data_IF_061183086978
#
_entry.id   IF_061183086978
#
_cell.length_a   1.000
_cell.length_b   1.000
_cell.length_c   1.000
_cell.angle_alpha   90.00
_cell.angle_beta   90.00
_cell.angle_gamma   90.00
#
_symmetry.space_group_name_H-M   'P 1'
#
loop_
_entity.id
_entity.type
_entity.pdbx_description
1 polymer ?
#
# COMPACT_ATOMS: atom_id res chain seq x y z
N UNK A 1 57.88 -81.67 -49.54
CA UNK A 1 59.26 -82.34 -49.19
C UNK A 1 60.30 -81.41 -49.01
N UNK A 2 61.35 -80.71 -48.59
CA UNK A 2 61.97 -80.02 -47.75
C UNK A 2 61.64 -78.38 -47.79
N UNK A 3 62.39 -77.63 -46.81
CA UNK A 3 62.63 -77.87 -45.43
C UNK A 3 62.35 -76.63 -44.71
N UNK A 4 63.15 -76.83 -43.72
CA UNK A 4 62.31 -75.52 -42.23
C UNK A 4 63.93 -75.39 -41.41
N UNK A 5 63.84 -74.21 -41.25
CA UNK A 5 64.34 -73.91 -39.92
C UNK A 5 66.15 -73.77 -39.92
N UNK A 6 66.24 -71.85 -39.47
CA UNK A 6 67.18 -72.23 -38.26
C UNK A 6 67.75 -70.68 -38.20
N UNK A 7 66.85 -70.13 -37.06
CA UNK A 7 67.28 -69.55 -35.62
C UNK A 7 68.75 -68.69 -35.49
N UNK A 8 68.28 -67.42 -34.96
CA UNK A 8 69.35 -66.50 -33.98
C UNK A 8 70.46 -66.45 -34.28
N UNK A 9 71.08 -64.83 -33.88
CA UNK A 9 70.97 -64.35 -32.36
C UNK A 9 70.58 -63.44 -32.61
N UNK A 10 70.05 -62.48 -31.46
CA UNK A 10 71.03 -61.86 -29.95
C UNK A 10 71.94 -60.44 -30.56
N UNK A 11 71.84 -59.33 -29.72
CA UNK A 11 72.45 -58.90 -28.30
C UNK A 11 70.84 -57.81 -27.62
N UNK A 12 70.57 -57.39 -26.84
CA UNK A 12 70.86 -57.10 -25.02
C UNK A 12 69.42 -55.99 -24.75
N UNK A 13 69.17 -55.57 -23.22
CA UNK A 13 68.24 -55.07 -22.95
C UNK A 13 68.17 -54.24 -22.39
N UNK A 14 67.21 -53.27 -21.39
CA UNK A 14 66.93 -53.93 -20.16
C UNK A 14 65.15 -53.18 -19.43
N UNK A 15 64.34 -53.85 -19.15
CA UNK A 15 63.95 -54.11 -17.74
C UNK A 15 63.75 -52.88 -16.40
N UNK A 16 63.02 -52.75 -15.65
CA UNK A 16 62.39 -53.89 -14.86
C UNK A 16 60.90 -53.18 -14.17
N UNK A 17 59.86 -54.56 -14.14
CA UNK A 17 58.80 -54.39 -13.60
C UNK A 17 58.50 -55.04 -12.28
N UNK A 18 57.58 -54.43 -11.26
CA UNK A 18 57.02 -55.35 -10.12
C UNK A 18 55.91 -54.67 -9.49
N UNK A 19 54.97 -55.35 -9.63
CA UNK A 19 54.12 -56.52 -8.96
C UNK A 19 53.56 -56.65 -7.83
N UNK A 20 52.47 -57.36 -7.05
CA UNK A 20 51.33 -57.17 -8.00
C UNK A 20 50.11 -56.50 -8.25
N UNK A 21 48.89 -56.54 -7.55
CA UNK A 21 47.63 -57.74 -6.87
C UNK A 21 46.55 -56.71 -7.47
N UNK A 22 45.38 -58.25 -8.03
CA UNK A 22 44.35 -58.90 -7.20
C UNK A 22 43.07 -58.10 -6.72
N UNK A 23 41.76 -58.92 -6.56
CA UNK A 23 40.82 -59.18 -7.61
C UNK A 23 39.80 -58.72 -7.48
N UNK A 24 38.51 -58.81 -8.52
CA UNK A 24 37.02 -58.33 -8.73
C UNK A 24 36.09 -58.88 -7.89
N UNK A 25 34.66 -58.46 -7.51
CA UNK A 25 33.80 -58.44 -9.01
C UNK A 25 32.60 -57.51 -8.84
N UNK A 26 32.34 -57.44 -10.34
CA UNK A 26 31.43 -57.65 -10.93
C UNK A 26 29.94 -57.24 -10.72
N UNK A 27 28.57 -57.25 -11.36
CA UNK A 27 28.61 -56.38 -12.81
C UNK A 27 27.05 -55.81 -12.40
N UNK A 28 26.51 -55.24 -14.08
CA UNK A 28 25.39 -54.86 -14.50
C UNK A 28 24.80 -53.51 -14.66
N UNK A 29 25.11 -52.61 -15.61
CA UNK A 29 24.27 -52.11 -16.76
C UNK A 29 22.97 -51.23 -15.99
N UNK A 30 22.65 -50.25 -16.28
CA UNK A 30 21.64 -49.38 -16.29
C UNK A 30 21.76 -48.35 -17.08
N UNK A 31 20.85 -47.92 -17.99
CA UNK A 31 20.62 -46.85 -19.27
C UNK A 31 20.61 -45.63 -18.70
N UNK A 32 21.63 -44.94 -19.87
CA UNK A 32 22.28 -43.06 -19.57
C UNK A 32 20.27 -42.92 -19.73
N UNK A 33 19.36 -42.41 -19.70
CA UNK A 33 18.49 -42.00 -19.60
C UNK A 33 18.27 -39.85 -19.62
N UNK A 34 19.08 -39.59 -20.55
CA UNK A 34 19.33 -37.88 -21.10
C UNK A 34 17.87 -37.53 -20.93
N UNK A 35 17.63 -36.38 -19.71
CA UNK A 35 16.56 -35.78 -19.58
C UNK A 35 16.79 -34.67 -20.28
N UNK A 36 16.07 -35.03 -21.51
CA UNK A 36 16.12 -33.40 -22.65
C UNK A 36 15.23 -32.39 -21.85
N UNK A 37 16.28 -31.21 -21.15
CA UNK A 37 15.56 -30.03 -20.44
C UNK A 37 14.54 -29.23 -21.44
N UNK A 38 14.04 -29.29 -21.63
CA UNK A 38 12.59 -28.17 -23.08
C UNK A 38 13.04 -26.81 -22.49
N UNK A 39 14.10 -26.68 -22.84
CA UNK A 39 14.57 -25.02 -22.43
C UNK A 39 13.92 -24.12 -24.00
N UNK A 40 13.19 -23.23 -23.95
CA UNK A 40 12.49 -22.83 -25.62
C UNK A 40 13.71 -22.22 -26.15
N UNK A 41 13.60 -22.41 -27.52
CA UNK A 41 14.45 -21.63 -28.67
C UNK A 41 14.47 -20.42 -28.27
N UNK A 42 15.98 -19.60 -28.42
CA UNK A 42 15.91 -18.41 -27.77
C UNK A 42 15.67 -17.55 -28.28
N UNK A 43 15.45 -17.66 -30.09
CA UNK A 43 14.80 -17.20 -30.78
C UNK A 43 13.34 -16.30 -30.26
N UNK A 44 12.64 -17.81 -30.14
CA UNK A 44 11.16 -17.62 -29.57
C UNK A 44 10.71 -17.01 -28.34
N UNK A 45 11.97 -17.04 -27.28
CA UNK A 45 11.83 -16.04 -26.12
C UNK A 45 12.53 -14.33 -26.63
N UNK A 46 12.95 -14.15 -27.71
CA UNK A 46 13.51 -12.87 -28.34
C UNK A 46 11.96 -12.34 -28.95
N UNK A 47 11.33 -13.44 -29.82
CA UNK A 47 10.27 -12.49 -30.73
C UNK A 47 9.07 -12.63 -29.25
N UNK A 48 8.75 -13.46 -28.25
CA UNK A 48 8.02 -12.99 -27.47
C UNK A 48 8.09 -11.26 -26.66
N UNK A 49 9.36 -11.42 -26.27
CA UNK A 49 9.56 -10.37 -25.57
C UNK A 49 9.31 -8.83 -26.14
N UNK A 50 9.74 -9.34 -27.55
CA UNK A 50 9.97 -8.13 -28.61
C UNK A 50 8.40 -7.98 -28.83
N UNK A 51 7.52 -8.64 -29.31
CA UNK A 51 5.52 -8.33 -29.04
C UNK A 51 5.18 -7.55 -28.01
N UNK A 52 5.61 -8.35 -27.13
CA UNK A 52 4.89 -8.08 -25.37
C UNK A 52 5.58 -6.22 -25.59
N UNK A 53 7.21 -6.02 -25.54
CA UNK A 53 7.25 -4.76 -25.67
C UNK A 53 7.28 -3.39 -26.59
N UNK A 54 6.69 -4.08 -27.41
CA UNK A 54 5.93 -3.03 -28.66
C UNK A 54 4.70 -2.63 -28.83
N UNK A 55 3.88 -4.01 -28.47
CA UNK A 55 2.30 -3.72 -28.22
C UNK A 55 2.01 -3.97 -26.80
N UNK A 56 2.45 -4.76 -25.81
CA UNK A 56 1.53 -4.99 -24.93
C UNK A 56 2.05 -4.26 -23.69
N UNK A 57 3.32 -3.50 -23.36
CA UNK A 57 3.20 -2.72 -22.42
C UNK A 57 3.40 -1.59 -22.57
N UNK A 58 3.54 -0.95 -23.57
CA UNK A 58 2.94 0.31 -24.21
C UNK A 58 1.41 0.70 -23.64
N UNK A 59 0.43 -0.22 -23.48
CA UNK A 59 -1.04 -0.33 -23.81
C UNK A 59 -1.41 -0.63 -22.40
N UNK A 60 -0.68 -1.59 -21.76
CA UNK A 60 -0.56 -1.83 -20.44
C UNK A 60 -0.18 -0.43 -19.23
N UNK A 61 0.73 0.38 -19.93
CA UNK A 61 1.27 1.54 -18.84
C UNK A 61 0.19 2.71 -19.11
N UNK A 62 -0.29 2.66 -20.43
CA UNK A 62 -1.26 3.94 -20.60
C UNK A 62 -2.62 3.24 -20.04
N UNK A 63 -3.27 1.88 -20.08
CA UNK A 63 -4.55 1.46 -18.32
C UNK A 63 -4.03 1.89 -17.67
N UNK A 64 -2.81 1.83 -16.80
CA UNK A 64 -2.30 2.25 -15.78
C UNK A 64 -2.29 4.04 -15.27
N UNK A 65 -2.38 4.49 -16.61
CA UNK A 65 -2.03 6.09 -16.28
C UNK A 65 -3.52 6.79 -16.51
N UNK A 66 -4.28 5.74 -16.71
CA UNK A 66 -6.14 6.15 -17.32
C UNK A 66 -6.29 6.20 -14.96
N UNK A 67 -5.51 5.15 -14.68
CA UNK A 67 -5.93 4.75 -13.24
C UNK A 67 -6.02 6.23 -12.45
N UNK A 68 -4.57 7.14 -12.76
CA UNK A 68 -4.13 8.10 -12.18
C UNK A 68 -5.28 9.04 -12.37
N UNK A 69 -5.77 9.33 -13.73
CA UNK A 69 -6.83 10.14 -13.85
C UNK A 69 -8.17 10.28 -13.35
N UNK A 70 -8.51 8.77 -13.25
CA UNK A 70 -9.79 8.53 -12.92
C UNK A 70 -9.85 8.57 -11.20
N UNK A 71 -8.43 8.33 -10.62
CA UNK A 71 -8.62 8.66 -9.01
C UNK A 71 -8.47 10.26 -8.79
N UNK A 72 -7.89 11.02 -9.69
CA UNK A 72 -7.44 12.69 -9.71
C UNK A 72 -8.59 13.17 -9.79
N UNK A 73 -9.70 13.10 -10.88
CA UNK A 73 -11.26 13.21 -10.67
C UNK A 73 -11.86 12.90 -9.39
N UNK A 74 -11.72 11.75 -9.08
CA UNK A 74 -12.20 11.25 -7.94
C UNK A 74 -12.17 12.24 -6.72
N UNK A 75 -10.70 12.26 -6.34
CA UNK A 75 -10.45 13.46 -4.97
C UNK A 75 -11.05 14.58 -5.47
N UNK A 76 -10.98 15.41 -6.59
CA UNK A 76 -11.57 16.72 -7.07
C UNK A 76 -13.12 16.72 -7.15
N UNK A 77 -14.16 15.34 -6.95
CA UNK A 77 -15.40 15.43 -6.83
C UNK A 77 -15.74 15.09 -5.39
N UNK A 78 -14.80 14.60 -4.90
CA UNK A 78 -14.97 14.37 -2.96
C UNK A 78 -14.79 15.35 -1.88
N UNK A 79 -14.25 16.56 -2.82
CA UNK A 79 -13.64 17.33 -1.88
C UNK A 79 -14.82 18.54 -1.03
N UNK A 80 -16.16 17.99 -1.75
CA UNK A 80 -17.56 18.75 -1.45
C UNK A 80 -17.68 18.00 -0.20
N UNK A 81 -17.80 16.62 -0.14
CA UNK A 81 -19.00 16.47 0.90
C UNK A 81 -18.23 16.30 2.38
N UNK A 82 -17.48 16.56 2.64
CA UNK A 82 -16.57 15.89 4.58
C UNK A 82 -16.22 17.78 4.78
N UNK A 83 -16.13 17.45 6.55
CA UNK A 83 -15.68 18.51 7.32
C UNK A 83 -14.14 18.77 7.05
N UNK A 84 -13.75 18.15 5.85
CA UNK A 84 -12.01 18.29 5.77
C UNK A 84 -11.69 19.67 5.39
N UNK A 85 -12.41 20.69 5.08
CA UNK A 85 -12.42 21.96 4.62
C UNK A 85 -11.72 22.48 5.62
N UNK A 86 -12.57 22.30 6.86
CA UNK A 86 -11.61 23.15 8.34
C UNK A 86 -10.23 23.54 8.28
N UNK A 87 -9.83 21.98 8.09
CA UNK A 87 -8.73 21.35 8.23
C UNK A 87 -7.62 21.97 7.09
N UNK A 88 -8.12 22.56 6.07
CA UNK A 88 -7.50 23.38 4.76
C UNK A 88 -6.85 21.92 3.93
N UNK A 89 -7.68 20.75 3.77
CA UNK A 89 -7.30 19.53 3.01
C UNK A 89 -7.55 19.67 1.77
N UNK A 90 -8.71 20.38 1.22
CA UNK A 90 -8.72 20.81 -0.33
C UNK A 90 -8.12 21.29 -0.82
N UNK A 91 -6.89 21.88 -0.52
CA UNK A 91 -6.41 22.21 -1.08
C UNK A 91 -4.67 21.49 -1.13
N UNK A 92 -4.55 20.16 -0.09
CA UNK A 92 -3.80 19.51 -0.37
C UNK A 92 -4.03 18.60 -1.08
N UNK A 93 -5.58 18.18 -1.50
CA UNK A 93 -6.22 17.27 -2.21
C UNK A 93 -6.19 17.73 -3.49
N UNK A 94 -6.40 19.03 -4.04
CA UNK A 94 -6.15 19.98 -5.38
C UNK A 94 -4.61 19.70 -5.72
N UNK A 95 -3.95 19.90 -5.23
CA UNK A 95 -2.52 19.99 -5.38
C UNK A 95 -2.06 18.02 -5.70
N UNK A 96 -2.55 17.35 -5.06
CA UNK A 96 -2.79 16.18 -5.07
C UNK A 96 -3.24 15.49 -6.40
N UNK A 97 -4.07 15.75 -7.18
CA UNK A 97 -5.04 15.78 -7.70
C UNK A 97 -4.42 16.46 -9.09
N UNK A 98 -3.36 17.73 -9.17
CA UNK A 98 -2.59 18.64 -10.18
C UNK A 98 -1.73 17.62 -10.62
N UNK A 99 -0.88 16.65 -9.21
CA UNK A 99 0.35 15.98 -9.19
C UNK A 99 -0.19 14.68 -9.89
N UNK A 100 -0.93 14.19 -9.69
CA UNK A 100 -1.75 13.02 -10.99
C UNK A 100 -1.88 13.48 -12.29
N UNK A 101 -2.46 14.03 -12.46
CA UNK A 101 -2.42 14.93 -13.99
C UNK A 101 -1.31 15.51 -14.62
N UNK A 102 -0.57 15.30 -13.59
CA UNK A 102 1.07 15.78 -14.09
C UNK A 102 1.81 14.66 -14.51
N UNK A 103 1.99 13.57 -13.51
CA UNK A 103 2.14 12.03 -13.96
C UNK A 103 1.83 11.56 -15.19
N UNK A 104 0.58 11.61 -14.96
CA UNK A 104 -0.17 11.14 -16.30
C UNK A 104 0.41 11.50 -17.85
N UNK A 105 0.71 12.76 -17.64
CA UNK A 105 0.39 13.68 -18.98
C UNK A 105 2.18 13.21 -19.01
N UNK A 106 3.24 13.27 -18.02
CA UNK A 106 4.41 12.72 -18.24
C UNK A 106 4.92 11.25 -18.44
N UNK A 107 4.32 10.44 -17.97
CA UNK A 107 3.74 9.12 -18.17
C UNK A 107 3.56 8.88 -19.72
N UNK A 108 3.03 9.50 -20.21
CA UNK A 108 2.65 9.50 -21.73
C UNK A 108 3.18 10.24 -22.83
N UNK A 109 3.71 11.31 -22.55
CA UNK A 109 4.88 12.16 -23.01
C UNK A 109 6.04 10.85 -23.43
N UNK A 110 6.79 10.56 -22.67
CA UNK A 110 7.53 9.59 -22.33
C UNK A 110 7.79 8.21 -23.44
N UNK A 111 6.74 8.27 -23.12
CA UNK A 111 6.01 6.80 -23.86
C UNK A 111 5.99 7.11 -25.76
N UNK A 112 5.63 8.73 -26.28
CA UNK A 112 6.00 9.10 -27.78
C UNK A 112 7.51 9.33 -27.66
N UNK A 113 8.12 9.98 -26.65
CA UNK A 113 9.43 10.76 -26.67
C UNK A 113 10.96 9.47 -26.84
N UNK A 114 10.04 8.30 -26.32
CA UNK A 114 10.82 7.28 -26.36
C UNK A 114 11.79 7.19 -27.26
N UNK A 115 11.39 7.39 -28.78
CA UNK A 115 12.07 6.64 -29.84
C UNK A 115 13.01 7.59 -29.86
N UNK A 116 12.68 8.96 -30.04
CA UNK A 116 13.69 9.85 -30.40
C UNK A 116 14.71 10.25 -28.72
N UNK A 117 14.48 10.22 -27.81
CA UNK A 117 15.92 10.04 -26.45
C UNK A 117 15.45 9.71 -25.52
N UNK A 118 15.58 8.24 -25.13
CA UNK A 118 15.23 7.34 -24.35
C UNK A 118 15.87 7.34 -22.84
N UNK A 119 17.00 8.05 -23.22
CA UNK A 119 17.67 8.65 -21.62
C UNK A 119 17.09 9.49 -21.06
N UNK A 120 16.95 10.85 -21.20
CA UNK A 120 16.48 11.84 -20.66
C UNK A 120 14.83 11.90 -20.20
N UNK A 121 14.31 10.72 -20.89
CA UNK A 121 12.89 10.76 -20.63
C UNK A 121 12.33 9.62 -19.55
N UNK A 122 13.51 8.58 -19.27
CA UNK A 122 13.72 7.84 -18.20
C UNK A 122 13.88 8.52 -17.46
N UNK A 123 14.87 8.96 -17.02
CA UNK A 123 15.44 9.61 -15.96
C UNK A 123 14.28 10.65 -15.52
N UNK A 124 13.53 11.47 -15.81
CA UNK A 124 12.12 12.46 -15.74
C UNK A 124 11.32 11.25 -15.07
N UNK A 125 11.04 10.02 -16.20
CA UNK A 125 10.17 9.70 -15.35
C UNK A 125 9.94 8.64 -14.03
N UNK A 126 11.53 8.49 -14.03
CA UNK A 126 11.62 7.99 -12.59
C UNK A 126 12.19 8.71 -11.57
N UNK A 127 12.49 9.94 -11.52
CA UNK A 127 12.24 11.04 -10.65
C UNK A 127 11.10 11.15 -10.39
N UNK A 128 10.38 11.25 -11.06
CA UNK A 128 8.60 11.95 -11.01
C UNK A 128 8.13 10.70 -9.80
N UNK A 129 8.12 9.63 -10.45
CA UNK A 129 7.62 8.73 -9.90
C UNK A 129 8.16 8.54 -8.48
N UNK A 130 9.37 8.44 -8.51
CA UNK A 130 10.00 8.31 -6.94
C UNK A 130 9.73 9.58 -5.80
N UNK A 131 9.60 10.57 -6.37
CA UNK A 131 8.32 11.38 -5.67
C UNK A 131 7.56 11.43 -5.57
N UNK A 132 6.65 10.94 -5.93
CA UNK A 132 5.30 10.49 -6.34
C UNK A 132 5.31 9.30 -4.91
N UNK A 133 5.99 8.14 -5.34
CA UNK A 133 5.93 6.71 -3.90
C UNK A 133 6.80 7.45 -2.92
N UNK A 134 7.89 8.43 -2.50
CA UNK A 134 7.76 9.03 -1.34
C UNK A 134 6.38 9.53 -0.67
N UNK A 135 5.31 10.72 -1.66
CA UNK A 135 4.87 11.14 -0.88
C UNK A 135 3.44 10.00 -0.48
N UNK A 136 3.17 8.91 -1.05
CA UNK A 136 2.67 7.85 -1.09
C UNK A 136 2.99 6.71 0.82
N UNK A 137 4.44 6.72 0.50
CA UNK A 137 4.86 6.06 1.81
C UNK A 137 4.74 7.62 3.06
N UNK A 138 4.57 8.41 2.61
CA UNK A 138 4.34 9.52 3.47
C UNK A 138 2.79 9.77 4.45
N UNK A 139 1.75 9.32 3.46
CA UNK A 139 0.60 9.08 3.48
C UNK A 139 0.24 8.16 4.22
N UNK A 140 0.73 6.57 3.60
CA UNK A 140 0.66 5.29 4.62
C UNK A 140 1.13 5.56 5.60
N UNK A 141 2.07 6.31 6.41
CA UNK A 141 2.18 6.61 7.52
C UNK A 141 3.68 5.98 8.15
N UNK A 142 4.43 5.36 7.11
CA UNK A 142 5.37 4.72 7.30
C UNK A 142 6.36 4.87 8.35
N UNK A 143 6.61 6.90 7.97
CA UNK A 143 7.73 7.38 8.57
C UNK A 143 6.97 8.29 9.47
N UNK A 144 7.26 7.99 10.70
CA UNK A 144 6.22 8.38 11.79
C UNK A 144 7.06 9.73 12.18
N UNK A 145 8.40 10.23 11.77
CA UNK A 145 8.79 11.18 12.45
C UNK A 145 8.50 12.16 11.84
N UNK A 146 8.34 12.53 10.10
CA UNK A 146 8.03 12.97 9.51
C UNK A 146 6.69 13.37 9.74
N UNK A 147 5.87 12.64 9.90
CA UNK A 147 4.62 12.48 9.61
C UNK A 147 3.77 14.27 10.51
N UNK A 148 4.38 14.69 11.32
CA UNK A 148 3.81 15.69 12.24
C UNK A 148 4.38 17.02 11.26
N UNK A 149 5.05 16.74 10.09
CA UNK A 149 5.04 18.22 9.06
C UNK A 149 4.48 18.02 7.60
N UNK A 150 4.25 16.72 7.50
CA UNK A 150 3.33 16.32 6.43
C UNK A 150 1.98 16.53 6.99
N UNK A 151 1.20 17.41 5.88
CA UNK A 151 -0.43 17.26 6.30
C UNK A 151 -1.22 16.27 5.60
N UNK A 152 -2.40 16.14 6.60
CA UNK A 152 -3.09 14.89 6.67
C UNK A 152 -2.70 13.38 6.49
N UNK A 153 -1.45 13.78 7.71
CA UNK A 153 -0.88 12.24 8.27
C UNK A 153 -1.83 12.44 10.03
N UNK A 154 -1.42 10.80 9.99
CA UNK A 154 -1.94 10.58 11.84
C UNK A 154 -1.67 11.29 12.44
N UNK A 155 -0.59 11.39 12.72
CA UNK A 155 -0.06 12.93 13.67
C UNK A 155 -0.02 14.16 13.38
N UNK A 156 -0.32 15.00 12.18
CA UNK A 156 -0.36 16.08 11.79
C UNK A 156 -2.11 16.42 11.87
N UNK A 157 -3.30 15.24 12.17
CA UNK A 157 -4.52 15.19 12.15
C UNK A 157 -4.53 15.10 13.90
N UNK A 158 -3.90 14.48 14.68
CA UNK A 158 -3.97 14.46 16.15
C UNK A 158 -3.63 15.86 16.90
N UNK A 159 -2.44 16.45 16.23
CA UNK A 159 -1.88 17.89 16.62
C UNK A 159 -3.43 18.99 16.28
N UNK A 160 -3.95 18.90 15.13
CA UNK A 160 -5.19 19.96 14.70
C UNK A 160 -6.79 19.79 15.22
N UNK A 161 -6.47 18.48 15.34
CA UNK A 161 -7.96 18.00 16.45
C UNK A 161 -7.87 18.41 18.54
N UNK A 162 -6.75 18.40 18.58
CA UNK A 162 -6.34 18.47 19.80
C UNK A 162 -6.29 20.18 20.45
N UNK A 163 -6.20 21.24 19.51
CA UNK A 163 -6.74 22.33 19.48
C UNK A 163 -8.30 22.82 19.59
N UNK A 164 -8.67 22.86 20.49
CA UNK A 164 -10.20 23.45 20.56
C UNK A 164 -10.72 24.31 19.73
N UNK A 165 -10.33 25.69 19.31
CA UNK A 165 -10.69 26.54 18.04
C UNK A 165 -11.08 26.00 17.26
N UNK A 166 -9.92 24.83 16.06
CA UNK A 166 -10.03 24.39 14.83
C UNK A 166 -11.59 22.87 15.57
N UNK A 167 -11.57 22.58 16.80
CA UNK A 167 -12.00 21.28 17.43
C UNK A 167 -13.66 21.93 17.03
N UNK A 168 -13.61 22.90 17.63
CA UNK A 168 -15.59 23.68 17.91
C UNK A 168 -15.72 23.60 16.01
N UNK A 169 -15.04 24.33 15.13
CA UNK A 169 -15.54 24.12 13.70
C UNK A 169 -15.74 22.81 13.25
N UNK A 170 -15.07 21.78 13.77
CA UNK A 170 -15.13 20.51 13.31
C UNK A 170 -16.24 19.76 13.88
N UNK A 171 -16.63 20.26 15.02
CA UNK A 171 -17.80 19.61 15.60
C UNK A 171 -19.05 20.00 15.51
N UNK A 172 -19.21 21.43 14.99
CA UNK A 172 -20.12 21.99 14.36
C UNK A 172 -20.38 21.33 12.81
N UNK A 173 -19.84 21.67 11.75
CA UNK A 173 -19.79 20.33 10.53
C UNK A 173 -20.39 19.16 10.87
N UNK A 174 -20.09 18.47 12.31
CA UNK A 174 -20.32 17.38 12.63
C UNK A 174 -21.55 16.83 12.53
N UNK A 175 -22.36 18.10 13.67
CA UNK A 175 -23.49 17.79 13.71
C UNK A 175 -24.41 18.83 12.26
N UNK A 176 -23.98 19.60 11.57
CA UNK A 176 -24.76 20.34 10.36
C UNK A 176 -24.73 19.03 9.73
N UNK A 177 -24.06 18.20 9.76
CA UNK A 177 -23.61 17.14 8.27
C UNK A 177 -24.81 16.02 8.61
N UNK A 178 -25.26 16.11 9.62
CA UNK A 178 -26.37 14.97 10.86
C UNK A 178 -25.43 13.38 10.76
N UNK A 179 -24.17 13.99 10.77
CA UNK A 179 -23.45 12.66 11.29
C UNK A 179 -24.32 11.52 12.16
N UNK A 180 -24.77 11.86 13.17
CA UNK A 180 -25.45 11.28 14.04
C UNK A 180 -26.94 10.96 13.79
N UNK A 181 -27.39 11.43 12.59
CA UNK A 181 -28.88 11.14 12.35
C UNK A 181 -28.98 9.70 12.13
N UNK A 182 -28.33 9.08 11.37
CA UNK A 182 -28.56 7.85 10.93
C UNK A 182 -28.51 7.05 12.16
N UNK A 183 -27.45 7.74 13.04
CA UNK A 183 -27.71 6.68 14.18
C UNK A 183 -29.32 6.58 15.17
N UNK A 184 -29.55 7.89 15.07
CA UNK A 184 -31.70 8.24 15.81
C UNK A 184 -32.28 7.78 15.14
N UNK A 185 -32.27 7.73 13.69
CA UNK A 185 -33.75 7.77 12.84
C UNK A 185 -33.42 6.32 11.66
N UNK A 186 -32.54 5.98 11.67
CA UNK A 186 -31.46 4.63 11.16
C UNK A 186 -32.52 3.25 11.41
N UNK A 187 -33.10 2.57 10.85
CA UNK A 187 -34.15 1.41 11.06
C UNK A 187 -33.76 0.69 12.33
N UNK A 188 -34.27 -0.19 13.14
CA UNK A 188 -33.54 -0.78 14.34
C UNK A 188 -32.54 -1.42 14.30
N UNK A 189 -31.31 -1.10 13.97
CA UNK A 189 -30.24 -2.09 14.04
C UNK A 189 -30.05 -2.95 14.93
N UNK A 190 -30.52 -4.42 15.02
CA UNK A 190 -30.76 -5.92 15.81
C UNK A 190 -29.53 -5.40 16.78
N UNK A 191 -30.31 -5.42 17.77
CA UNK A 191 -29.57 -5.70 19.15
C UNK A 191 -29.24 -6.72 19.69
N UNK A 192 -27.18 -7.17 20.24
CA UNK A 192 -26.60 -5.88 20.02
C UNK A 192 -26.03 -5.25 18.95
N UNK A 193 -26.23 -3.51 19.18
CA UNK A 193 -25.66 -2.84 18.17
C UNK A 193 -24.08 -3.27 17.63
N UNK A 194 -23.83 -3.94 16.75
CA UNK A 194 -22.83 -3.62 15.94
C UNK A 194 -21.56 -2.56 15.93
N UNK A 195 -21.22 -2.34 16.93
CA UNK A 195 -19.77 -1.51 17.01
C UNK A 195 -19.32 -1.44 15.83
N UNK A 196 -18.72 -2.53 15.18
CA UNK A 196 -17.79 -3.23 14.10
C UNK A 196 -18.10 -2.52 13.14
N UNK A 197 -19.49 -2.83 12.44
CA UNK A 197 -20.23 -2.27 11.26
C UNK A 197 -20.39 -0.30 11.07
N UNK A 198 -20.15 -0.53 12.45
CA UNK A 198 -20.19 1.56 12.03
C UNK A 198 -19.14 2.40 11.58
N UNK A 199 -19.17 3.61 11.24
CA UNK A 199 -18.20 4.90 11.16
C UNK A 199 -17.65 4.91 12.44
N UNK A 200 -16.23 5.09 12.02
CA UNK A 200 -15.25 5.50 13.54
C UNK A 200 -15.94 7.16 14.21
N UNK A 201 -16.54 8.23 13.44
CA UNK A 201 -17.44 9.23 14.05
C UNK A 201 -18.67 8.54 14.46
N UNK A 202 -19.49 8.06 13.90
CA UNK A 202 -21.06 7.07 14.73
C UNK A 202 -20.27 6.58 15.96
N UNK A 203 -19.46 5.95 16.47
CA UNK A 203 -19.12 5.09 17.55
C UNK A 203 -19.01 6.11 18.85
N UNK A 204 -17.75 7.22 18.48
CA UNK A 204 -17.00 8.43 18.99
C UNK A 204 -17.99 9.14 19.36
N UNK A 205 -18.73 9.62 18.39
CA UNK A 205 -19.72 10.56 18.95
C UNK A 205 -20.85 10.69 19.21
N UNK A 206 -21.55 9.78 18.20
CA UNK A 206 -22.94 9.09 19.07
C UNK A 206 -23.41 8.40 20.08
N UNK A 207 -21.98 7.87 20.49
CA UNK A 207 -22.46 6.12 21.84
C UNK A 207 -21.47 7.04 22.63
N UNK A 208 -21.84 6.52 24.21
CA UNK A 208 -20.30 6.73 25.04
C UNK A 208 -20.15 5.97 24.99
N UNK A 209 -18.42 5.99 25.51
CA UNK A 209 -17.25 4.95 25.42
C UNK A 209 -17.71 3.57 26.09
N UNK A 210 -17.64 2.15 25.46
CA UNK A 210 -17.85 0.99 26.36
C UNK A 210 -17.20 1.08 27.89
N UNK A 211 -16.44 1.79 28.03
CA UNK A 211 -15.53 1.72 29.76
C UNK A 211 -16.82 2.48 30.93
N UNK A 212 -18.10 3.16 30.33
CA UNK A 212 -18.94 3.56 30.82
C UNK A 212 -19.85 2.78 31.16
N UNK A 213 -20.09 1.72 31.38
CA UNK A 213 -20.73 0.31 31.69
C UNK A 213 -22.39 1.02 31.97
N UNK A 214 -23.03 1.81 30.78
CA UNK A 214 -24.07 2.04 30.12
C UNK A 214 -24.98 1.30 29.42
N UNK A 215 -25.96 0.60 29.77
CA UNK A 215 -27.04 -0.04 29.11
C UNK A 215 -27.90 0.71 27.84
N UNK A 216 -28.03 0.27 26.64
CA UNK A 216 -29.14 0.59 25.41
C UNK A 216 -30.06 0.48 25.14
N UNK A 217 -30.52 1.57 25.65
CA UNK A 217 -32.02 1.76 25.05
C UNK A 217 -32.60 2.15 23.46
N UNK A 218 -31.86 3.53 22.68
CA UNK A 218 -31.56 2.84 21.88
C UNK A 218 -30.05 3.24 21.31
N UNK A 219 -30.09 3.52 19.95
CA UNK A 219 -28.55 3.28 19.30
C UNK A 219 -28.09 4.73 20.38
N UNK A 220 -28.63 5.73 20.34
CA UNK A 220 -27.80 7.28 20.90
C UNK A 220 -28.47 7.14 22.30
N UNK A 221 -29.10 6.50 22.77
CA UNK A 221 -29.86 6.70 24.11
C UNK A 221 -29.35 5.68 25.32
N UNK A 222 -28.73 6.09 25.92
CA UNK A 222 -28.40 4.98 26.98
C UNK A 222 -28.35 5.61 28.41
N UNK A 223 -28.56 4.11 29.26
CA UNK A 223 -29.19 4.83 30.69
C UNK A 223 -27.78 4.14 31.90
N UNK A 224 -27.56 5.01 33.15
CA UNK A 224 -26.63 3.91 33.82
C UNK A 224 -27.49 2.93 35.11
N UNK A 225 -27.02 1.73 35.00
CA UNK A 225 -27.87 1.13 35.77
C UNK A 225 -27.70 2.01 37.31
N UNK A 226 -28.70 1.47 38.40
CA UNK A 226 -29.02 2.34 39.44
C UNK A 226 -27.93 2.29 40.73
N UNK A 227 -27.18 0.95 40.78
CA UNK A 227 -26.67 0.00 41.73
C UNK A 227 -24.89 0.33 41.14
N UNK A 228 -24.67 1.27 40.03
CA UNK A 228 -23.29 1.13 39.73
C UNK A 228 -23.46 2.69 39.75
N UNK A 229 -22.73 3.15 40.53
CA UNK A 229 -22.61 4.83 40.98
C UNK A 229 -22.31 5.59 40.10
N UNK A 230 -22.07 7.25 40.14
CA UNK A 230 -21.14 7.88 39.23
C UNK A 230 -19.79 7.27 39.17
N UNK A 231 -19.37 7.15 37.20
CA UNK A 231 -18.20 6.39 36.73
C UNK A 231 -17.23 7.35 38.15
N UNK A 232 -15.98 6.28 38.51
CA UNK A 232 -15.25 6.64 39.51
C UNK A 232 -14.70 7.69 38.76
N UNK A 233 -14.43 9.43 39.39
CA UNK A 233 -13.54 10.31 38.94
C UNK A 233 -12.33 10.43 38.14
N UNK A 234 -12.47 9.34 37.07
CA UNK A 234 -11.09 8.85 36.63
C UNK A 234 -10.60 10.75 35.72
N UNK A 235 -10.39 11.52 36.36
CA UNK A 235 -9.86 12.96 36.05
C UNK A 235 -8.17 12.36 35.77
N UNK A 236 -8.35 11.53 34.78
CA UNK A 236 -6.77 11.00 34.36
C UNK A 236 -6.10 12.31 34.09
N UNK A 237 -5.22 12.00 34.90
CA UNK A 237 -3.75 13.21 35.01
C UNK A 237 -2.86 13.18 34.14
N UNK A 238 -3.15 13.44 33.02
CA UNK A 238 -2.09 13.01 31.88
C UNK A 238 -1.70 14.19 31.82
N UNK A 239 -0.56 14.12 32.14
CA UNK A 239 0.76 15.66 31.55
C UNK A 239 0.46 16.68 32.45
N UNK A 240 -0.07 16.31 34.16
CA UNK A 240 -0.20 17.78 34.77
C UNK A 240 -1.86 18.45 34.36
N UNK A 241 -2.17 18.06 33.87
CA UNK A 241 -4.14 18.22 33.67
C UNK A 241 -4.64 17.48 34.04
N UNK A 242 -5.86 18.77 34.90
CA UNK A 242 -7.26 17.54 35.32
C UNK A 242 -8.23 17.32 33.90
N UNK A 243 -8.51 16.40 33.93
CA UNK A 243 -9.37 16.37 32.53
C UNK A 243 -11.01 15.39 33.00
N UNK A 244 -11.94 16.08 32.30
CA UNK A 244 -13.01 14.85 32.60
C UNK A 244 -13.14 13.53 31.95
N UNK A 245 -13.64 12.63 32.25
CA UNK A 245 -14.01 11.29 31.75
C UNK A 245 -14.80 11.31 30.63
N UNK A 246 -14.89 10.95 29.38
CA UNK A 246 -15.67 10.39 28.05
C UNK A 246 -16.95 9.99 28.46
N UNK A 247 -17.33 9.74 30.15
CA UNK A 247 -18.59 9.65 30.40
C UNK A 247 -19.27 10.53 31.32
N UNK A 248 -17.97 11.81 31.88
CA UNK A 248 -19.34 12.69 32.21
C UNK A 248 -19.45 13.84 31.48
N UNK A 249 -18.86 13.81 30.16
CA UNK A 249 -19.10 14.64 28.83
C UNK A 249 -19.95 14.15 28.08
N UNK A 250 -20.50 12.79 28.28
CA UNK A 250 -20.86 12.81 27.15
C UNK A 250 -23.11 12.78 28.06
N UNK A 251 -23.64 12.66 27.22
CA UNK A 251 -24.91 13.36 27.45
C UNK A 251 -26.10 12.36 26.39
N UNK A 252 -27.61 12.39 26.79
CA UNK A 252 -28.91 11.92 26.40
C UNK A 252 -29.28 12.65 25.44
N UNK A 253 -28.48 14.48 25.13
CA UNK A 253 -28.90 15.18 24.47
C UNK A 253 -28.42 15.70 23.15
N UNK A 254 -28.96 15.53 22.20
CA UNK A 254 -29.16 14.91 20.50
C UNK A 254 -27.69 16.73 20.05
N UNK A 255 -27.89 17.85 20.97
CA UNK A 255 -27.18 19.08 20.50
C UNK A 255 -25.85 18.78 20.96
N UNK A 256 -25.32 17.83 21.94
CA UNK A 256 -24.27 17.68 23.02
C UNK A 256 -23.61 16.03 22.83
N UNK A 257 -24.59 15.03 22.73
CA UNK A 257 -24.18 13.26 22.68
C UNK A 257 -22.63 13.36 23.14
N UNK A 258 -21.60 13.06 22.50
CA UNK A 258 -20.25 13.22 23.03
C UNK A 258 -19.25 13.60 21.75
N UNK A 259 -19.73 15.12 21.50
CA UNK A 259 -19.28 16.24 20.58
C UNK A 259 -17.85 16.80 20.98
N UNK A 260 -17.75 16.90 22.28
CA UNK A 260 -16.43 17.52 22.74
C UNK A 260 -15.28 16.34 22.99
N UNK A 261 -16.19 15.02 23.56
CA UNK A 261 -15.77 13.45 23.74
C UNK A 261 -13.90 13.31 22.89
N UNK A 262 -13.35 12.66 23.81
CA UNK A 262 -11.80 11.90 22.76
C UNK A 262 -11.91 11.31 22.08
N UNK A 263 -13.01 10.23 22.62
CA UNK A 263 -13.65 9.27 21.48
C UNK A 263 -13.98 9.81 20.30
N UNK A 264 -14.39 10.70 20.23
CA UNK A 264 -15.33 11.63 19.01
C UNK A 264 -14.15 12.16 18.07
N UNK A 265 -13.31 13.10 18.95
CA UNK A 265 -11.72 13.08 18.25
C UNK A 265 -11.26 12.62 17.97
N UNK A 266 -11.05 11.19 18.26
CA UNK A 266 -10.17 10.14 18.04
C UNK A 266 -11.03 9.45 16.80
N UNK A 267 -12.43 9.39 16.41
CA UNK A 267 -13.13 8.94 15.65
C UNK A 267 -13.47 9.62 14.51
N UNK A 268 -13.61 10.68 14.69
CA UNK A 268 -12.92 11.75 13.22
C UNK A 268 -11.63 11.02 12.80
N UNK A 269 -10.55 11.57 13.50
CA UNK A 269 -9.06 11.03 13.00
C UNK A 269 -8.87 10.03 12.61
N UNK A 270 -9.86 8.88 12.96
CA UNK A 270 -9.36 7.55 12.56
C UNK A 270 -10.33 7.39 11.26
N UNK A 271 -11.74 8.42 11.11
CA UNK A 271 -12.39 8.32 9.66
C UNK A 271 -11.44 9.08 8.57
N UNK A 272 -10.79 10.27 8.90
CA UNK A 272 -9.90 10.88 7.94
C UNK A 272 -8.72 10.20 7.68
N UNK A 273 -8.17 9.31 8.18
CA UNK A 273 -6.97 8.88 8.28
C UNK A 273 -7.02 8.01 7.35
N UNK A 274 -8.12 7.11 7.15
CA UNK A 274 -8.24 5.72 6.36
C UNK A 274 -8.24 6.40 4.96
N UNK A 275 -8.90 7.43 4.65
CA UNK A 275 -8.85 7.79 3.51
C UNK A 275 -7.79 8.34 2.52
N UNK A 276 -6.65 8.81 3.93
CA UNK A 276 -5.28 9.61 3.10
C UNK A 276 -4.58 8.64 2.97
N UNK A 277 -4.23 7.20 4.35
CA UNK A 277 -3.73 5.75 4.11
C UNK A 277 -4.47 4.85 2.89
N UNK A 278 -5.23 5.20 2.11
CA UNK A 278 -6.25 4.60 0.78
C UNK A 278 -5.40 5.50 0.22
N UNK A 279 -5.66 6.22 -0.21
CA UNK A 279 -4.37 7.02 -0.74
C UNK A 279 -2.72 6.89 -1.17
N UNK A 280 -2.56 7.07 0.04
CA UNK A 280 -0.68 6.32 0.39
C UNK A 280 -0.28 5.17 -0.61
N UNK A 281 -1.82 3.88 0.46
CA UNK A 281 -1.30 3.12 -0.78
C UNK A 281 -1.56 2.71 -2.34
N UNK A 282 -2.65 3.41 -2.31
CA UNK A 282 -2.56 3.48 -4.17
C UNK A 282 -1.55 4.03 -4.48
N UNK A 283 -1.13 5.14 -4.56
CA UNK A 283 0.28 5.79 -5.02
C UNK A 283 1.01 4.95 -5.08
N UNK A 284 1.75 4.36 -4.07
CA UNK A 284 2.69 3.20 -3.60
C UNK A 284 2.52 2.23 -4.65
N UNK A 285 1.20 1.66 -4.63
CA UNK A 285 1.17 0.56 -5.85
C UNK A 285 1.29 0.65 -7.31
N UNK A 286 0.61 1.90 -7.63
CA UNK A 286 0.66 2.41 -8.76
C UNK A 286 1.90 3.22 -9.36
N UNK A 287 2.60 3.58 -8.20
CA UNK A 287 4.05 3.76 -8.34
C UNK A 287 5.11 3.20 -9.11
N UNK A 288 5.08 1.86 -8.18
CA UNK A 288 5.63 0.60 -8.56
C UNK A 288 5.24 -0.44 -9.87
N UNK A 289 4.28 0.20 -10.25
CA UNK A 289 3.68 -1.13 -11.23
C UNK A 289 3.87 0.08 -12.67
N UNK A 290 4.11 1.08 -12.88
CA UNK A 290 4.48 2.20 -14.01
C UNK A 290 5.84 2.29 -13.47
N UNK A 291 7.03 2.30 -12.56
CA UNK A 291 8.13 2.61 -12.51
C UNK A 291 8.66 0.84 -13.12
N UNK A 292 8.05 -0.56 -12.91
CA UNK A 292 8.15 -1.52 -13.77
C UNK A 292 7.69 -1.27 -15.02
N UNK A 293 6.51 -1.41 -15.58
CA UNK A 293 6.39 -1.08 -16.57
C UNK A 293 7.36 0.04 -17.67
N UNK A 294 7.28 1.06 -16.93
CA UNK A 294 8.69 2.16 -17.58
C UNK A 294 10.23 1.16 -17.72
N UNK A 295 10.45 0.58 -16.62
CA UNK A 295 12.09 0.01 -16.91
C UNK A 295 12.28 -0.80 -18.26
N UNK A 296 11.05 -1.72 -18.05
CA UNK A 296 10.87 -2.52 -18.58
C UNK A 296 10.63 -2.44 -20.42
N UNK A 297 9.87 -1.63 -20.89
CA UNK A 297 9.86 -0.83 -22.04
C UNK A 297 11.46 -0.32 -22.04
N UNK A 298 11.73 0.97 -21.22
CA UNK A 298 12.96 1.23 -21.68
C UNK A 298 14.21 -0.05 -21.87
N UNK A 299 14.40 -0.88 -21.15
CA UNK A 299 15.33 -2.14 -21.45
C UNK A 299 14.88 -3.24 -22.83
N UNK A 300 13.91 -2.82 -23.63
CA UNK A 300 13.85 -3.76 -24.91
C UNK A 300 14.15 -2.65 -25.78
N UNK A 301 14.09 -1.77 -25.60
CA UNK A 301 13.93 -0.42 -26.60
C UNK A 301 15.77 -0.28 -27.05
N UNK A 302 16.56 -0.59 -25.88
CA UNK A 302 17.91 -0.73 -25.31
C UNK A 302 18.26 -1.25 -25.44
N UNK A 303 17.90 -2.51 -25.85
CA UNK A 303 17.96 -4.21 -26.66
C UNK A 303 18.17 -4.48 -27.83
N UNK A 304 16.98 -3.17 -28.61
CA UNK A 304 16.52 -3.67 -30.03
C UNK A 304 17.54 -2.32 -30.84
N UNK A 305 18.35 -1.36 -29.79
CA UNK A 305 19.24 -0.48 -29.87
C UNK A 305 20.94 -0.90 -30.12
N UNK A 306 20.88 -2.74 -29.64
CA UNK A 306 22.23 -2.70 -29.31
C UNK A 306 22.71 -3.90 -30.20
N UNK A 307 21.61 -4.94 -31.17
CA UNK A 307 21.31 -6.00 -31.42
C UNK A 307 21.15 -5.58 -33.56
N UNK A 308 21.20 -4.46 -33.64
CA UNK A 308 21.34 -3.98 -34.71
C UNK A 308 21.91 -2.97 -35.32
#
# INVERSE_FOLDING_TARGET
>A
MADNAQVVPVEEPTATTITTTEPEPEPKSAAKMESQSDKPPVGTLVTIVNILAAGVLPIFTFVLSLTLLGYAVWLLYMRSYDCEDILGLPRVQTLASVGLLAVFVVSNATLFLRRKFPMPALVVMVVVLLLMLFIGLAYAGVNEMQSRRFPATGTWFKLKVMDDVNWNNIKSCIYDKGACNEAIYGSPLQKPYNRRKMSPIKNGCCMPPETCNMDALNATFWYRRKDEGPPVETTVMYGGRMRMSDCEMWRNDWSILCYDCRSCKFGFVRSVRRKWWQLGIFLIVISILLLISHLLIFLATFWERFKG
#
